data_IF_918161079170
#
_entry.id   IF_918161079170
#
_cell.length_a   1.000
_cell.length_b   1.000
_cell.length_c   1.000
_cell.angle_alpha   90.00
_cell.angle_beta   90.00
_cell.angle_gamma   90.00
#
_symmetry.space_group_name_H-M   'P 1'
#
loop_
_entity.id
_entity.type
_entity.pdbx_description
1 polymer ?
#
# COMPACT_ATOMS: atom_id res chain seq x y z
N UNK A 1 -10.44 -9.81 20.74
CA UNK A 1 -10.69 -10.90 19.68
C UNK A 1 -10.94 -12.01 19.76
N UNK A 2 -10.63 -12.87 20.50
CA UNK A 2 -11.49 -14.80 20.50
C UNK A 2 -13.07 -14.17 20.27
N UNK A 3 -13.86 -13.53 21.13
CA UNK A 3 -15.28 -13.48 20.99
C UNK A 3 -15.55 -13.08 19.40
N UNK A 4 -15.11 -12.29 19.05
CA UNK A 4 -15.11 -12.05 17.52
C UNK A 4 -14.77 -13.12 15.82
N UNK A 5 -14.24 -14.15 16.40
CA UNK A 5 -14.23 -15.40 15.80
C UNK A 5 -15.41 -16.30 15.91
N UNK A 6 -16.32 -15.99 17.17
CA UNK A 6 -17.89 -16.59 17.19
C UNK A 6 -17.96 -16.90 15.37
N UNK A 7 -18.61 -17.84 14.95
CA UNK A 7 -18.70 -18.14 13.27
C UNK A 7 -19.98 -17.21 13.23
N UNK A 8 -21.12 -16.96 14.28
CA UNK A 8 -22.20 -16.07 13.64
C UNK A 8 -21.15 -14.50 13.65
N UNK A 9 -20.58 -14.22 14.38
CA UNK A 9 -19.88 -12.62 14.45
C UNK A 9 -18.85 -12.53 13.08
N UNK A 10 -17.87 -13.52 12.80
CA UNK A 10 -16.95 -13.52 12.36
C UNK A 10 -17.49 -13.59 10.67
N UNK A 11 -18.33 -14.66 10.59
CA UNK A 11 -19.56 -14.78 8.96
C UNK A 11 -20.06 -13.43 8.78
N UNK A 12 -20.50 -12.58 9.24
CA UNK A 12 -21.37 -11.51 9.31
C UNK A 12 -23.23 -12.27 9.11
N UNK A 13 -23.37 -13.40 9.79
CA UNK A 13 -24.64 -13.91 9.76
C UNK A 13 -25.73 -13.27 10.79
N UNK A 14 -24.75 -12.76 12.16
CA UNK A 14 -25.83 -12.08 12.97
C UNK A 14 -26.48 -11.16 12.99
N UNK A 15 -27.27 -10.80 13.95
CA UNK A 15 -28.12 -9.26 14.12
C UNK A 15 -27.11 -8.77 14.01
N UNK A 16 -27.88 -6.96 13.23
CA UNK A 16 -27.05 -5.99 13.74
C UNK A 16 -26.25 -5.80 14.95
N UNK A 17 -27.43 -5.62 15.76
CA UNK A 17 -26.69 -4.96 17.28
C UNK A 17 -25.54 -6.42 18.06
N UNK A 18 -25.29 -7.16 17.31
CA UNK A 18 -24.08 -8.53 18.16
C UNK A 18 -23.08 -7.82 17.21
N UNK A 19 -23.29 -7.24 15.79
CA UNK A 19 -21.74 -6.37 15.38
C UNK A 19 -21.66 -4.53 16.27
N UNK A 20 -22.80 -4.12 16.91
CA UNK A 20 -22.49 -3.20 17.75
C UNK A 20 -21.67 -3.46 19.29
N UNK A 21 -21.95 -5.18 19.71
CA UNK A 21 -20.96 -5.27 20.86
C UNK A 21 -20.19 -5.41 20.39
N UNK A 22 -19.69 -6.52 19.57
CA UNK A 22 -18.54 -7.26 19.04
C UNK A 22 -17.22 -6.01 18.58
N UNK A 23 -17.72 -4.69 17.98
CA UNK A 23 -17.24 -3.86 17.32
C UNK A 23 -16.24 -3.18 18.67
N UNK A 24 -17.38 -2.78 19.85
CA UNK A 24 -16.65 -2.13 21.43
C UNK A 24 -15.76 -3.05 21.60
N UNK A 25 -16.08 -4.53 21.73
CA UNK A 25 -14.85 -5.53 22.40
C UNK A 25 -13.79 -5.64 21.32
N UNK A 26 -13.76 -5.33 19.62
CA UNK A 26 -12.45 -5.35 19.29
C UNK A 26 -11.81 -3.99 18.93
N UNK A 27 -12.70 -2.74 19.74
CA UNK A 27 -12.05 -1.42 19.55
C UNK A 27 -10.96 -1.71 21.10
N UNK A 28 -11.93 -2.10 22.41
CA UNK A 28 -10.90 -1.79 23.46
C UNK A 28 -9.92 -2.96 23.47
N UNK A 29 -9.91 -4.04 22.79
CA UNK A 29 -8.57 -4.90 22.52
C UNK A 29 -7.82 -3.95 21.35
N UNK A 30 -7.63 -3.57 20.32
CA UNK A 30 -7.24 -2.39 19.47
C UNK A 30 -6.55 -1.70 20.45
N UNK A 31 -7.10 -0.93 21.02
CA UNK A 31 -6.49 0.49 21.82
C UNK A 31 -5.61 -0.36 22.82
N UNK A 32 -5.63 -1.33 23.54
CA UNK A 32 -5.11 -1.89 24.39
C UNK A 32 -3.46 -2.36 24.12
N UNK A 33 -3.72 -2.83 23.02
CA UNK A 33 -2.80 -3.42 21.94
C UNK A 33 -1.69 -2.80 21.36
N UNK A 34 -2.31 -1.09 20.91
CA UNK A 34 -1.75 0.00 20.55
C UNK A 34 -1.03 0.36 21.58
N UNK A 35 -1.48 0.57 23.05
CA UNK A 35 -0.87 1.23 24.15
C UNK A 35 0.56 0.23 24.98
N UNK A 36 0.12 -1.26 24.26
CA UNK A 36 1.23 -2.09 24.55
C UNK A 36 2.77 -2.16 23.67
N UNK A 37 2.37 -1.91 22.49
CA UNK A 37 3.07 -1.55 21.34
C UNK A 37 4.08 -0.29 21.47
N UNK A 38 2.86 0.22 21.90
CA UNK A 38 3.60 2.30 21.76
C UNK A 38 4.76 2.04 22.89
N UNK A 39 4.65 1.40 24.41
CA UNK A 39 5.00 1.64 25.58
C UNK A 39 6.81 0.61 25.23
N UNK A 40 6.61 -0.64 24.28
CA UNK A 40 7.36 -1.90 24.43
C UNK A 40 8.39 -1.89 23.22
N UNK A 41 7.56 -0.86 22.04
CA UNK A 41 8.91 0.17 21.33
C UNK A 41 9.32 1.26 21.91
N UNK A 42 8.43 2.06 22.97
CA UNK A 42 9.38 2.65 23.12
C UNK A 42 10.52 2.51 24.42
N UNK A 43 10.37 1.49 24.79
CA UNK A 43 11.39 0.74 25.47
C UNK A 43 12.66 0.67 24.59
N UNK A 44 12.26 -0.22 23.77
CA UNK A 44 13.40 -0.85 22.49
C UNK A 44 13.78 0.42 22.41
N UNK A 45 13.38 1.17 21.82
CA UNK A 45 13.79 2.62 21.57
C UNK A 45 15.06 3.28 22.61
N UNK A 46 14.51 3.35 23.75
CA UNK A 46 15.31 4.24 24.74
C UNK A 46 17.11 2.98 24.77
N UNK A 47 16.85 2.29 24.35
CA UNK A 47 18.00 0.88 24.47
C UNK A 47 19.28 1.11 23.26
N UNK A 48 18.65 1.73 22.16
CA UNK A 48 19.05 1.70 20.95
C UNK A 48 19.84 2.83 21.00
N UNK A 49 21.12 2.32 20.47
CA UNK A 49 22.29 3.38 20.24
C UNK A 49 22.23 4.08 19.15
N UNK A 50 21.35 5.37 19.40
CA UNK A 50 20.78 6.74 18.13
C UNK A 50 22.05 7.35 17.58
N UNK A 51 23.01 7.77 18.67
CA UNK A 51 24.50 8.15 18.62
C UNK A 51 24.99 8.26 16.88
N UNK A 52 24.18 8.90 16.04
CA UNK A 52 24.86 9.03 14.64
C UNK A 52 26.27 9.66 15.04
N UNK A 53 27.44 9.77 13.88
CA UNK A 53 28.27 10.54 13.38
C UNK A 53 28.11 12.03 13.89
N UNK A 54 26.64 12.51 13.36
CA UNK A 54 26.36 13.72 14.06
C UNK A 54 25.99 14.02 14.73
N UNK A 55 26.19 14.80 15.67
CA UNK A 55 25.51 14.96 17.13
C UNK A 55 23.96 15.75 16.91
N UNK A 56 23.31 16.26 15.54
CA UNK A 56 22.09 16.65 15.00
C UNK A 56 20.82 16.25 14.28
N UNK A 57 21.72 14.92 13.75
CA UNK A 57 21.27 14.04 13.31
C UNK A 57 19.42 13.63 14.09
N UNK A 58 18.19 13.44 13.55
CA UNK A 58 17.16 13.20 14.06
C UNK A 58 17.01 11.54 13.58
N UNK A 59 17.28 10.34 14.68
CA UNK A 59 17.01 8.61 13.72
C UNK A 59 15.42 8.63 14.17
N UNK A 60 15.54 7.60 13.12
CA UNK A 60 14.39 6.73 12.80
C UNK A 60 14.74 5.94 12.76
N UNK A 61 13.66 4.89 13.25
CA UNK A 61 14.29 3.15 13.49
C UNK A 61 13.23 2.50 13.28
N UNK A 62 12.94 1.70 11.85
CA UNK A 62 12.10 0.97 11.28
C UNK A 62 12.57 -0.62 11.71
N UNK A 63 11.05 -1.06 12.58
CA UNK A 63 11.21 -2.62 13.25
C UNK A 63 10.73 -3.47 11.87
N UNK A 64 11.31 -4.57 11.80
CA UNK A 64 10.11 -5.74 11.28
C UNK A 64 10.01 -6.49 11.75
N UNK A 65 8.52 -7.01 12.22
CA UNK A 65 8.01 -8.21 12.94
C UNK A 65 7.85 -9.29 12.45
N UNK A 66 8.43 -9.69 11.34
CA UNK A 66 8.74 -11.24 10.72
C UNK A 66 9.51 -11.60 10.88
N UNK A 67 9.20 -12.76 11.17
CA UNK A 67 10.25 -13.66 11.32
C UNK A 67 11.54 -14.25 10.29
N UNK A 68 11.43 -13.16 8.43
CA UNK A 68 11.88 -13.13 7.73
C UNK A 68 13.30 -11.88 7.53
N UNK A 69 14.36 -11.79 6.61
CA UNK A 69 14.79 -10.57 6.23
C UNK A 69 13.67 -9.67 4.95
N UNK A 70 13.17 -8.52 5.44
CA UNK A 70 12.24 -7.39 4.49
C UNK A 70 12.94 -6.44 4.13
N UNK A 71 12.66 -6.16 2.83
CA UNK A 71 12.70 -4.62 1.52
C UNK A 71 10.86 -3.97 2.26
N UNK A 72 10.86 -3.22 2.52
CA UNK A 72 9.53 -2.32 2.42
C UNK A 72 9.95 -0.86 2.49
N UNK A 73 8.70 -0.41 1.89
CA UNK A 73 8.05 0.65 1.75
C UNK A 73 7.72 1.43 3.22
N UNK A 74 8.30 2.42 3.46
CA UNK A 74 8.38 3.14 4.75
C UNK A 74 7.52 4.48 4.82
N UNK A 75 6.23 4.64 5.37
CA UNK A 75 5.51 5.95 5.52
C UNK A 75 5.64 6.49 6.77
N UNK A 76 6.09 7.47 7.45
CA UNK A 76 6.15 8.27 8.40
C UNK A 76 5.46 9.35 7.98
N UNK A 77 4.76 10.15 9.13
CA UNK A 77 4.50 11.31 9.28
C UNK A 77 5.62 12.18 9.33
N UNK A 78 6.23 13.59 8.79
CA UNK A 78 6.94 14.16 9.13
C UNK A 78 7.18 14.27 10.61
N UNK A 79 8.40 14.18 11.61
CA UNK A 79 8.71 14.48 12.70
C UNK A 79 8.41 16.29 13.02
N UNK A 80 8.02 16.64 14.09
CA UNK A 80 7.52 18.04 14.20
C UNK A 80 9.33 18.27 14.11
N UNK A 81 10.49 17.97 14.63
CA UNK A 81 11.60 18.26 14.60
C UNK A 81 12.43 18.29 13.78
N UNK A 82 11.90 17.80 12.56
CA UNK A 82 12.23 17.95 10.98
C UNK A 82 13.24 19.35 10.60
N UNK A 83 14.13 18.90 10.19
CA UNK A 83 14.54 19.98 9.71
C UNK A 83 14.19 20.82 7.81
N UNK A 84 14.00 21.75 7.97
CA UNK A 84 13.68 22.49 6.63
C UNK A 84 14.14 21.77 5.14
N UNK A 85 15.51 21.68 5.23
CA UNK A 85 16.10 20.54 4.20
C UNK A 85 17.03 19.88 4.93
N UNK A 86 16.67 18.30 4.12
CA UNK A 86 17.81 17.16 4.31
C UNK A 86 17.76 16.21 4.15
N UNK A 87 19.09 14.99 4.02
CA UNK A 87 19.07 14.17 3.58
C UNK A 87 18.89 12.95 4.45
N UNK A 88 18.58 11.55 3.32
CA UNK A 88 18.32 10.71 4.39
C UNK A 88 19.48 9.68 4.39
N UNK A 89 20.11 9.23 5.48
CA UNK A 89 21.13 8.30 5.65
C UNK A 89 20.88 6.96 6.34
N UNK A 90 21.51 5.72 6.02
CA UNK A 90 21.82 4.54 6.76
C UNK A 90 22.48 4.49 7.31
N UNK A 91 22.74 3.17 8.33
CA UNK A 91 24.03 2.74 9.31
C UNK A 91 25.35 3.30 8.98
N UNK A 92 25.37 2.66 7.13
CA UNK A 92 26.70 2.58 6.03
C UNK A 92 27.06 4.07 5.84
N UNK A 93 26.09 5.30 6.11
CA UNK A 93 26.75 6.39 5.63
C UNK A 93 25.83 6.83 4.35
N UNK A 94 25.36 5.68 3.63
CA UNK A 94 24.61 5.92 2.21
C UNK A 94 23.55 6.11 2.19
N UNK A 95 23.25 7.86 1.16
CA UNK A 95 21.69 8.09 1.12
C UNK A 95 20.89 7.71 0.44
N UNK A 96 19.91 7.82 1.38
CA UNK A 96 18.29 6.63 0.98
C UNK A 96 17.57 7.89 0.29
N UNK A 97 17.06 7.60 -0.90
CA UNK A 97 16.41 7.83 -1.72
C UNK A 97 14.77 8.13 -0.78
N UNK A 98 13.98 8.90 -0.98
CA UNK A 98 13.14 9.38 -0.08
C UNK A 98 12.16 10.14 -1.20
N UNK A 99 10.80 10.22 -0.85
CA UNK A 99 10.05 11.10 -1.38
C UNK A 99 9.33 11.87 -0.01
N UNK A 100 8.68 13.18 -0.15
CA UNK A 100 7.55 13.91 1.05
C UNK A 100 6.45 13.93 0.12
N UNK A 101 5.01 13.25 0.29
CA UNK A 101 3.93 13.18 -0.35
C UNK A 101 3.01 13.24 1.04
N UNK A 102 2.13 14.63 0.66
CA UNK A 102 1.13 14.39 2.01
C UNK A 102 1.43 14.74 3.07
N UNK A 103 2.68 15.40 3.69
CA UNK A 103 3.51 15.67 4.97
C UNK A 103 3.93 14.35 5.61
N UNK A 104 3.70 13.29 4.76
CA UNK A 104 4.87 12.03 4.09
C UNK A 104 5.90 11.82 4.12
N UNK A 105 6.68 11.26 5.04
CA UNK A 105 8.02 11.08 4.53
C UNK A 105 8.35 9.36 3.85
N UNK A 106 8.28 9.47 2.58
CA UNK A 106 8.04 7.91 2.23
C UNK A 106 9.31 7.27 1.75
N UNK A 107 10.19 6.35 2.10
CA UNK A 107 11.65 5.90 1.48
C UNK A 107 11.67 4.15 1.73
N UNK A 108 12.59 3.32 0.90
CA UNK A 108 12.38 2.61 0.83
C UNK A 108 13.34 1.43 2.59
N UNK A 109 12.78 1.08 3.10
CA UNK A 109 13.75 0.29 4.20
C UNK A 109 14.22 -1.43 3.67
N UNK A 110 15.68 -1.30 3.15
CA UNK A 110 16.18 -2.16 2.74
C UNK A 110 16.78 -3.19 3.81
N UNK A 111 16.83 -4.28 3.62
CA UNK A 111 16.93 -5.56 4.54
C UNK A 111 17.11 -5.49 6.00
N UNK A 112 15.97 -5.33 6.91
CA UNK A 112 15.82 -5.34 8.00
C UNK A 112 15.68 -6.43 8.42
N UNK A 113 16.35 -6.66 9.41
CA UNK A 113 16.72 -8.11 9.87
C UNK A 113 15.28 -8.85 10.37
N UNK A 114 15.12 -9.94 10.46
CA UNK A 114 13.97 -10.91 10.99
C UNK A 114 13.92 -10.36 12.72
N UNK A 115 12.82 -10.51 13.02
CA UNK A 115 12.71 -9.75 14.73
C UNK A 115 13.58 -8.67 14.97
N UNK A 116 13.94 -7.99 14.03
CA UNK A 116 15.17 -6.87 14.05
C UNK A 116 14.67 -5.41 14.16
N UNK A 117 15.62 -4.57 14.16
CA UNK A 117 15.52 -3.54 13.42
C UNK A 117 16.20 -3.01 12.74
N UNK A 118 16.13 -1.56 11.91
CA UNK A 118 17.26 -0.10 10.95
C UNK A 118 17.09 0.91 10.99
N UNK A 119 18.32 1.36 11.54
CA UNK A 119 18.24 3.04 12.01
C UNK A 119 18.76 3.63 10.47
N UNK A 120 18.32 4.85 10.54
CA UNK A 120 18.07 5.78 9.84
C UNK A 120 18.09 6.92 10.37
N UNK A 121 19.03 7.66 9.45
CA UNK A 121 18.88 9.78 10.13
C UNK A 121 19.11 10.70 9.36
N UNK A 122 17.74 11.25 9.70
CA UNK A 122 17.56 12.42 8.84
C UNK A 122 18.47 13.62 9.26
N UNK A 123 19.35 14.09 8.23
CA UNK A 123 20.40 15.18 8.59
C UNK A 123 20.25 16.05 8.01
N UNK A 124 20.50 17.57 8.51
CA UNK A 124 20.32 19.03 8.23
C UNK A 124 21.43 18.84 6.67
N UNK A 125 20.93 19.31 6.00
CA UNK A 125 21.38 19.89 4.44
C UNK A 125 20.65 19.96 3.23
N UNK A 126 21.52 20.23 2.32
CA UNK A 126 20.52 20.28 0.91
C UNK A 126 20.37 19.32 0.28
N UNK A 127 18.84 19.19 -0.14
CA UNK A 127 18.64 17.68 -0.38
C UNK A 127 18.77 17.54 -1.74
N UNK A 128 20.22 16.37 -2.01
CA UNK A 128 20.06 16.14 -3.47
C UNK A 128 18.93 16.26 -4.72
N UNK A 129 19.48 16.32 -5.35
CA UNK A 129 18.82 16.28 -6.66
C UNK A 129 18.39 14.53 -6.67
N UNK A 130 17.45 14.32 -7.28
CA UNK A 130 16.71 12.86 -7.47
C UNK A 130 17.45 12.44 -9.39
N UNK A 131 18.27 12.48 -9.66
CA UNK A 131 18.42 12.45 -10.93
C UNK A 131 18.48 10.71 -11.54
N UNK A 132 18.12 9.82 -10.67
CA UNK A 132 18.29 8.62 -10.92
C UNK A 132 16.94 7.61 -10.70
N UNK A 133 16.25 8.70 -10.69
CA UNK A 133 14.87 7.51 -10.42
C UNK A 133 14.37 7.00 -11.59
N UNK A 134 14.38 5.37 -11.70
CA UNK A 134 14.05 4.45 -12.73
C UNK A 134 12.73 3.89 -12.91
N UNK A 135 11.80 5.45 -12.00
CA UNK A 135 10.54 5.24 -11.67
C UNK A 135 9.59 6.44 -12.51
N UNK A 136 8.56 5.80 -13.44
CA UNK A 136 7.68 6.44 -14.25
C UNK A 136 6.63 6.18 -13.89
N UNK A 137 5.73 7.05 -14.69
CA UNK A 137 4.18 7.75 -14.34
C UNK A 137 3.71 8.33 -15.92
N UNK A 138 3.03 8.43 -15.83
CA UNK A 138 2.55 9.16 -17.20
C UNK A 138 0.81 9.25 -17.07
N UNK A 139 0.37 10.66 -17.66
CA UNK A 139 -1.09 10.75 -18.29
C UNK A 139 -2.01 9.73 -18.67
N UNK A 140 -0.83 9.00 -19.62
CA UNK A 140 -1.69 7.29 -21.05
C UNK A 140 -1.86 6.22 -19.99
N UNK A 141 -2.24 6.41 -18.34
CA UNK A 141 -1.95 5.14 -17.77
C UNK A 141 -0.52 4.42 -17.89
N UNK A 142 0.55 4.53 -18.00
CA UNK A 142 1.83 3.74 -17.90
C UNK A 142 2.87 4.17 -17.04
N UNK A 143 2.90 3.24 -16.49
CA UNK A 143 3.67 3.43 -15.11
C UNK A 143 4.33 2.22 -15.25
N UNK A 144 6.29 2.45 -14.66
CA UNK A 144 7.19 1.86 -15.41
C UNK A 144 8.65 1.89 -14.34
N UNK A 145 8.67 0.72 -13.70
CA UNK A 145 9.87 0.55 -12.59
C UNK A 145 11.14 -0.29 -13.29
N UNK A 146 12.47 -0.08 -12.76
CA UNK A 146 13.10 -1.04 -13.43
C UNK A 146 12.72 -2.90 -13.72
N UNK A 147 11.61 -3.51 -12.65
CA UNK A 147 11.38 -4.41 -13.34
C UNK A 147 10.37 -4.76 -13.83
N UNK A 148 9.30 -3.61 -13.70
CA UNK A 148 7.99 -3.83 -13.88
C UNK A 148 7.39 -2.87 -15.46
N UNK A 149 6.64 -3.06 -15.94
CA UNK A 149 6.03 -2.20 -16.77
C UNK A 149 4.47 -2.43 -17.09
N UNK A 150 4.08 -1.55 -16.61
CA UNK A 150 2.05 -1.68 -16.34
C UNK A 150 1.85 -0.53 -17.13
N UNK A 151 0.28 -0.86 -17.94
CA UNK A 151 -0.07 0.11 -18.73
C UNK A 151 -1.69 -0.41 -18.43
N UNK A 152 -2.82 1.31 -17.84
CA UNK A 152 -3.99 0.93 -17.71
C UNK A 152 -4.47 1.96 -19.07
N UNK A 153 -5.63 1.39 -19.26
CA UNK A 153 -6.41 1.70 -20.17
C UNK A 153 -7.68 3.13 -19.83
N UNK A 154 -6.74 4.35 -19.93
CA UNK A 154 -7.73 5.74 -19.12
C UNK A 154 -8.89 5.44 -19.34
N UNK A 155 -9.34 4.97 -20.08
CA UNK A 155 -11.28 5.05 -20.14
C UNK A 155 -11.91 4.08 -19.35
N UNK A 156 -11.06 3.16 -18.68
CA UNK A 156 -12.04 2.26 -18.84
C UNK A 156 -11.33 1.97 -17.55
N UNK A 157 -10.05 1.86 -16.98
CA UNK A 157 -9.26 1.24 -15.82
C UNK A 157 -8.88 0.06 -16.02
N UNK A 158 -9.49 -0.74 -17.03
CA UNK A 158 -8.38 -1.79 -17.32
C UNK A 158 -7.22 -1.88 -17.50
N UNK A 159 -6.22 -2.99 -16.71
CA UNK A 159 -5.03 -2.78 -17.08
C UNK A 159 -4.72 -4.30 -18.27
N UNK A 160 -4.07 -3.08 -18.92
CA UNK A 160 -4.21 -3.88 -20.77
C UNK A 160 -2.85 -4.47 -20.95
N UNK A 161 -1.92 -4.14 -19.76
CA UNK A 161 -0.10 -4.44 -20.06
C UNK A 161 0.63 -4.78 -18.30
N UNK A 162 1.15 -6.00 -18.04
CA UNK A 162 1.51 -5.97 -17.43
C UNK A 162 3.00 -6.93 -17.54
N UNK A 163 3.85 -6.43 -17.69
CA UNK A 163 4.97 -7.05 -18.04
C UNK A 163 6.23 -6.82 -16.88
N UNK A 164 6.77 -8.53 -16.65
CA UNK A 164 7.85 -8.64 -16.58
C UNK A 164 9.48 -8.71 -16.95
N UNK A 165 10.13 -7.82 -17.01
CA UNK A 165 11.54 -7.21 -17.83
C UNK A 165 12.40 -8.62 -17.24
N UNK A 166 12.79 -9.48 -16.26
CA UNK A 166 13.40 -9.96 -16.10
C UNK A 166 12.86 -11.56 -16.50
N UNK A 167 12.01 -11.43 -16.31
CA UNK A 167 11.10 -12.69 -17.27
C UNK A 167 11.22 -12.82 -18.65
N UNK A 168 10.79 -11.37 -19.09
CA UNK A 168 10.58 -11.09 -20.29
C UNK A 168 9.45 -11.60 -20.57
N UNK A 169 8.37 -11.30 -19.84
CA UNK A 169 7.18 -11.99 -20.24
C UNK A 169 5.80 -11.16 -19.67
N UNK A 170 4.83 -10.90 -20.75
CA UNK A 170 3.57 -10.74 -20.50
C UNK A 170 3.42 -11.84 -19.13
N UNK A 171 2.61 -10.94 -17.36
CA UNK A 171 2.09 -11.43 -16.86
C UNK A 171 0.50 -11.64 -17.05
N UNK A 172 -0.32 -10.84 -17.67
CA UNK A 172 -1.70 -10.40 -18.02
C UNK A 172 -2.23 -11.50 -19.53
N UNK A 173 -2.68 -11.88 -20.06
CA UNK A 173 -3.28 -12.11 -20.96
C UNK A 173 -4.00 -10.85 -21.79
N UNK A 174 -3.27 -10.59 -23.03
CA UNK A 174 -3.95 -9.73 -23.79
C UNK A 174 -5.27 -9.52 -23.51
N UNK A 175 -5.58 -8.24 -23.27
CA UNK A 175 -7.41 -7.65 -23.29
C UNK A 175 -7.69 -7.55 -24.72
N UNK A 176 -8.86 -7.53 -24.97
CA UNK A 176 -9.29 -7.05 -25.95
C UNK A 176 -10.70 -6.37 -26.16
N UNK A 177 -10.85 -4.89 -26.94
CA UNK A 177 -12.51 -4.71 -26.69
C UNK A 177 -13.48 -5.86 -27.28
N UNK A 178 -14.25 -5.41 -26.39
CA UNK A 178 -15.65 -6.06 -27.36
C UNK A 178 -16.27 -5.30 -28.47
N UNK A 179 -16.60 -6.69 -29.15
CA UNK A 179 -17.08 -6.30 -30.86
C UNK A 179 -18.43 -5.65 -30.60
N UNK A 180 -19.03 -6.17 -29.46
CA UNK A 180 -20.51 -5.56 -29.70
C UNK A 180 -20.88 -4.22 -28.74
N UNK A 181 -19.59 -3.93 -27.68
CA UNK A 181 -19.60 -3.00 -27.10
C UNK A 181 -18.03 -2.28 -27.22
N UNK A 182 -17.33 -1.50 -27.96
CA UNK A 182 -16.35 -0.68 -27.91
C UNK A 182 -15.90 -0.25 -26.46
N UNK A 183 -16.96 0.03 -25.37
CA UNK A 183 -16.70 1.25 -23.75
C UNK A 183 -16.26 -0.35 -23.35
N UNK A 184 -16.36 -1.58 -23.45
CA UNK A 184 -15.74 -2.43 -22.48
C UNK A 184 -15.05 -3.52 -22.65
N UNK A 185 -14.19 -4.49 -22.38
CA UNK A 185 -13.32 -5.27 -22.47
C UNK A 185 -14.03 -6.84 -22.29
N UNK A 186 -13.25 -7.67 -23.15
CA UNK A 186 -14.01 -9.11 -23.09
C UNK A 186 -13.54 -9.64 -21.75
N UNK A 187 -14.78 -10.10 -20.87
CA UNK A 187 -14.33 -10.00 -19.45
C UNK A 187 -13.76 -11.12 -19.18
N UNK A 188 -13.26 -12.11 -19.74
CA UNK A 188 -12.67 -13.52 -19.26
C UNK A 188 -11.10 -12.99 -19.64
N UNK A 189 -10.62 -11.93 -20.40
CA UNK A 189 -9.26 -11.43 -20.69
C UNK A 189 -9.05 -10.41 -20.23
N UNK A 190 -10.26 -9.37 -19.47
CA UNK A 190 -10.11 -7.87 -18.25
C UNK A 190 -9.21 -8.25 -17.19
N UNK A 191 -8.25 -7.60 -17.11
CA UNK A 191 -7.75 -7.38 -15.88
C UNK A 191 -8.58 -6.03 -14.84
N UNK A 192 -7.80 -6.06 -13.80
CA UNK A 192 -9.04 -5.28 -13.17
C UNK A 192 -10.05 -4.42 -13.13
N UNK A 193 -11.07 -5.57 -13.44
CA UNK A 193 -12.50 -5.43 -13.88
C UNK A 193 -13.14 -5.22 -12.58
N UNK A 194 -13.85 -4.15 -11.79
CA UNK A 194 -14.82 -4.01 -11.08
C UNK A 194 -16.46 -4.15 -11.61
N UNK A 195 -17.28 -5.17 -10.65
CA UNK A 195 -18.31 -6.23 -11.17
C UNK A 195 -19.24 -5.70 -10.02
N UNK A 196 -20.43 -5.16 -10.08
CA UNK A 196 -21.49 -5.36 -9.46
C UNK A 196 -22.39 -6.50 -9.73
N UNK A 197 -22.82 -7.56 -9.05
CA UNK A 197 -23.52 -8.43 -8.92
C UNK A 197 -24.67 -7.96 -7.89
N UNK A 198 -25.79 -7.74 -8.76
CA UNK A 198 -27.14 -7.53 -7.91
C UNK A 198 -28.14 -9.50 -7.76
N UNK A 199 -28.01 -9.45 -6.86
CA UNK A 199 -28.78 -10.65 -6.58
C UNK A 199 -30.21 -10.49 -6.22
N UNK A 200 -31.05 -11.67 -6.65
CA UNK A 200 -32.53 -11.83 -6.03
C UNK A 200 -32.73 -11.80 -4.45
N UNK A 201 -33.88 -10.80 -4.31
CA UNK A 201 -34.09 -10.62 -2.70
C UNK A 201 -33.89 -12.39 -2.16
N UNK A 202 -33.69 -12.65 -0.61
CA UNK A 202 -33.89 -14.22 -0.66
C UNK A 202 -33.70 -14.00 1.03
N UNK A 203 -34.13 -14.90 2.17
CA UNK A 203 -34.03 -14.97 3.78
C UNK A 203 -33.13 -15.38 4.00
N UNK A 204 -32.00 -15.30 3.59
CA UNK A 204 -30.34 -16.38 3.69
C UNK A 204 -29.63 -15.51 3.31
N UNK A 205 -30.02 -14.20 2.85
CA UNK A 205 -28.67 -13.16 2.37
C UNK A 205 -27.15 -13.46 3.03
N UNK A 206 -27.38 -13.81 4.60
CA UNK A 206 -25.84 -13.17 5.22
C UNK A 206 -25.46 -14.67 5.37
N UNK A 207 -26.01 -15.90 4.51
CA UNK A 207 -25.51 -17.00 4.50
C UNK A 207 -25.11 -17.72 3.10
N UNK A 208 -26.39 -17.50 2.72
CA UNK A 208 -26.07 -18.02 0.79
C UNK A 208 -25.89 -17.05 0.16
N UNK A 209 -24.91 -17.04 -1.09
CA UNK A 209 -25.06 -16.16 -2.27
C UNK A 209 -26.33 -16.98 -3.05
N UNK A 210 -27.08 -16.06 -3.06
CA UNK A 210 -28.35 -16.68 -3.98
C UNK A 210 -28.52 -15.99 -5.45
N UNK A 211 -29.71 -16.48 -6.09
CA UNK A 211 -29.61 -16.48 -7.68
C UNK A 211 -29.17 -14.58 -7.85
N UNK A 212 -27.91 -14.74 -8.89
CA UNK A 212 -27.92 -13.27 -9.28
C UNK A 212 -28.69 -13.24 -10.95
N UNK A 213 -29.35 -12.10 -10.34
CA UNK A 213 -30.23 -11.29 -11.66
C UNK A 213 -29.64 -10.89 -12.61
N UNK A 214 -28.27 -9.71 -12.27
CA UNK A 214 -27.68 -9.20 -12.76
C UNK A 214 -26.34 -9.03 -12.57
N UNK A 215 -25.95 -8.70 -13.34
CA UNK A 215 -24.04 -8.23 -13.65
C UNK A 215 -23.61 -7.19 -14.15
N UNK A 216 -23.20 -6.08 -13.78
CA UNK A 216 -22.87 -4.87 -14.39
C UNK A 216 -21.33 -4.45 -13.77
N UNK A 217 -20.90 -4.25 -15.19
CA UNK A 217 -19.40 -4.28 -15.38
C UNK A 217 -19.19 -2.20 -14.97
N UNK A 218 -18.32 -2.14 -14.01
CA UNK A 218 -17.86 -1.03 -14.03
C UNK A 218 -16.60 -0.60 -14.44
N UNK A 219 -17.05 -0.29 -15.98
CA UNK A 219 -15.46 -0.20 -16.79
C UNK A 219 -15.58 0.83 -17.80
N UNK A 220 -16.96 1.83 -17.04
CA UNK A 220 -17.46 3.01 -18.33
C UNK A 220 -17.34 4.15 -17.82
N UNK A 221 -16.27 5.29 -18.07
CA UNK A 221 -16.47 6.38 -17.53
C UNK A 221 -15.30 6.65 -16.14
N UNK A 222 -14.29 5.84 -16.55
CA UNK A 222 -13.22 6.04 -15.37
C UNK A 222 -12.58 6.97 -15.74
N UNK A 223 -11.81 7.81 -14.93
CA UNK A 223 -10.91 8.64 -14.67
C UNK A 223 -9.62 8.88 -14.36
N UNK A 224 -8.54 8.12 -14.82
CA UNK A 224 -7.42 7.88 -14.05
C UNK A 224 -6.48 9.46 -13.52
N UNK A 225 -5.66 9.20 -12.36
CA UNK A 225 -5.12 10.26 -12.10
C UNK A 225 -3.97 10.19 -11.21
N UNK A 226 -2.69 10.51 -11.89
CA UNK A 226 -1.57 10.70 -11.06
C UNK A 226 -1.90 11.40 -9.38
N UNK A 227 -1.73 10.26 -8.46
CA UNK A 227 -1.72 11.08 -6.91
C UNK A 227 -0.38 11.01 -6.41
N UNK A 228 0.57 10.26 -7.03
CA UNK A 228 1.73 10.38 -6.31
C UNK A 228 2.55 10.29 -7.30
N UNK A 229 3.86 10.94 -7.81
CA UNK A 229 4.92 10.97 -8.46
C UNK A 229 6.16 11.25 -8.09
N UNK A 230 7.07 10.54 -7.46
CA UNK A 230 8.76 10.60 -6.87
C UNK A 230 9.07 9.06 -7.12
N UNK A 231 10.47 9.38 -6.70
CA UNK A 231 11.60 8.45 -7.25
C UNK A 231 11.40 6.92 -6.44
N UNK A 232 10.99 7.33 -5.39
CA UNK A 232 10.71 5.70 -4.15
C UNK A 232 8.76 5.25 -4.77
N UNK A 233 8.08 5.99 -4.98
CA UNK A 233 6.60 5.45 -5.74
C UNK A 233 5.92 5.98 -6.30
N UNK A 234 5.21 6.07 -7.02
CA UNK A 234 4.24 6.48 -7.82
C UNK A 234 3.08 6.04 -7.84
N UNK A 235 1.59 6.65 -7.26
CA UNK A 235 0.28 6.09 -7.70
C UNK A 235 -0.80 6.59 -8.76
N UNK A 236 -1.10 5.99 -9.35
CA UNK A 236 -2.46 5.99 -10.42
C UNK A 236 -3.57 5.92 -9.75
N UNK A 237 -4.45 7.10 -8.78
CA UNK A 237 -5.67 6.61 -9.06
C UNK A 237 -6.83 6.20 -10.22
N UNK A 238 -7.31 5.61 -9.97
CA UNK A 238 -8.90 5.19 -11.27
C UNK A 238 -9.86 5.18 -10.56
#
# INVERSE_FOLDING_TARGET
VCFNQFHDIFDGSAIHSSYDYSGKLAQEAKESTERIIENSLGFLCSHIKTEGKNKKALPLIVFNQLGWLRDDLVAIEMPQKAFSSFHLIDQKDNLVLFQIEQKKLVFMADKVPAFGYKTYWMVEGERTPLSDAKLSINKEGKMESTDYLLQVEPSTGVITRFYDKKAQKEIFRSSSLMEANPDTYVIDKASNLLRLFKETPHSMSSWVIGNIEKVVNLSNGCQIKIEEKGPVRVILGI
#
